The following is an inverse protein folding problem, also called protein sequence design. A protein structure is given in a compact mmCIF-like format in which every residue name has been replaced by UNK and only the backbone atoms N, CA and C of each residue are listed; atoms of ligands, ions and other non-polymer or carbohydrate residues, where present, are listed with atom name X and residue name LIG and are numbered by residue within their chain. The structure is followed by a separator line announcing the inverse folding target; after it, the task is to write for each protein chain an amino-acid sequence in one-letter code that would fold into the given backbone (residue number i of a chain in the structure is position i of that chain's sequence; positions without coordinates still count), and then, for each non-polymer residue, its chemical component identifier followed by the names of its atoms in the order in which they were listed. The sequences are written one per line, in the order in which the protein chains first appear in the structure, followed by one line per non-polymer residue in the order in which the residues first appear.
data_IF_493327208513
#
_entry.id   IF_493327208513
#
_cell.length_a   1.000
_cell.length_b   1.000
_cell.length_c   1.000
_cell.angle_alpha   90.00
_cell.angle_beta   90.00
_cell.angle_gamma   90.00
#
_symmetry.space_group_name_H-M   'P 1'
#
loop_
_entity.id
_entity.type
_entity.pdbx_description
1 polymer ?
#
# COMPACT_ATOMS: atom_id res chain seq x y z
N UNK A 1 11.45 17.08 14.39
CA UNK A 1 10.75 16.29 15.27
C UNK A 1 9.84 16.41 16.10
N UNK A 2 9.53 18.08 16.78
CA UNK A 2 8.61 18.63 17.30
C UNK A 2 7.38 18.78 16.66
N UNK A 3 7.73 18.67 15.20
CA UNK A 3 6.11 18.85 14.71
C UNK A 3 5.56 17.66 14.95
N UNK A 4 5.87 16.41 14.53
CA UNK A 4 5.59 15.33 14.60
C UNK A 4 4.91 14.82 15.66
N UNK A 5 5.82 15.09 16.67
CA UNK A 5 5.30 15.00 18.61
C UNK A 5 4.35 15.43 18.95
N UNK A 6 3.47 16.40 17.95
CA UNK A 6 2.56 16.87 18.76
C UNK A 6 0.71 16.77 18.39
N UNK A 7 1.15 15.77 17.14
CA UNK A 7 -0.07 14.69 16.76
C UNK A 7 -0.33 13.56 18.22
N UNK A 8 -1.75 13.40 18.07
CA UNK A 8 -1.70 12.20 18.71
C UNK A 8 -1.39 10.93 18.26
N UNK A 9 -0.93 9.98 18.69
CA UNK A 9 -1.20 8.36 18.36
C UNK A 9 -2.76 8.41 17.39
N UNK A 10 -2.13 7.27 16.63
CA UNK A 10 -3.73 7.01 16.71
C UNK A 10 -4.21 5.78 16.55
N UNK A 11 -3.11 5.28 17.05
CA UNK A 11 -3.85 3.30 17.69
C UNK A 11 -2.60 3.30 19.05
N UNK A 12 -3.17 2.54 20.06
CA UNK A 12 -2.74 2.57 21.50
C UNK A 12 -1.00 1.51 20.89
N UNK A 13 0.14 1.54 21.66
CA UNK A 13 1.24 0.52 21.05
C UNK A 13 0.46 -0.83 21.24
N UNK A 14 1.03 -1.32 20.38
CA UNK A 14 0.26 -2.58 19.97
C UNK A 14 -1.04 -3.07 19.52
N UNK A 15 -1.83 -1.47 19.49
CA UNK A 15 -2.86 -1.89 18.59
C UNK A 15 -3.22 -2.17 17.62
N UNK A 16 -4.04 -2.03 16.80
CA UNK A 16 -4.41 -2.39 14.93
C UNK A 16 -3.18 -1.46 14.44
N UNK A 17 -2.65 -2.00 13.41
CA UNK A 17 -1.99 -1.94 12.25
C UNK A 17 -2.50 -0.70 11.50
N UNK A 18 -1.99 0.76 11.29
CA UNK A 18 -2.12 2.24 10.53
C UNK A 18 -0.98 1.89 10.07
N UNK A 19 -0.93 1.99 8.47
CA UNK A 19 -0.06 1.99 7.66
C UNK A 19 0.32 3.91 7.97
N UNK A 20 1.47 3.98 7.89
CA UNK A 20 2.41 5.38 8.33
C UNK A 20 3.62 5.81 7.47
N UNK A 21 3.26 7.04 6.35
CA UNK A 21 4.17 7.74 5.73
C UNK A 21 4.88 8.52 7.02
N UNK A 22 4.54 9.10 7.73
CA UNK A 22 5.34 9.72 8.72
C UNK A 22 6.23 8.90 9.82
N UNK A 23 5.56 7.49 10.21
CA UNK A 23 6.73 6.74 10.60
C UNK A 23 7.54 6.56 9.96
N UNK A 24 7.96 6.00 8.95
CA UNK A 24 8.77 5.89 7.47
C UNK A 24 9.29 7.09 7.47
N UNK A 25 9.12 8.26 7.42
CA UNK A 25 9.73 10.12 7.65
C UNK A 25 10.44 9.95 9.27
N UNK A 26 10.02 9.36 10.13
CA UNK A 26 10.62 9.34 11.71
C UNK A 26 11.89 8.45 11.50
N UNK A 27 11.84 7.26 11.03
CA UNK A 27 12.85 6.30 10.87
C UNK A 27 14.39 6.57 9.93
N UNK A 28 13.42 7.34 9.11
CA UNK A 28 14.70 8.45 8.22
C UNK A 28 15.34 9.50 8.74
N UNK A 29 14.83 9.87 10.07
CA UNK A 29 15.65 10.70 11.02
C UNK A 29 16.38 9.92 12.11
N UNK A 30 15.51 8.73 12.14
CA UNK A 30 16.71 7.98 13.33
C UNK A 30 17.80 7.54 12.65
N UNK A 31 18.01 6.89 11.52
CA UNK A 31 18.81 6.42 10.15
C UNK A 31 20.20 7.51 10.33
N UNK A 32 19.58 9.09 10.18
CA UNK A 32 20.66 10.30 10.25
C UNK A 32 20.98 10.65 11.45
N UNK A 33 20.52 10.06 12.94
CA UNK A 33 20.87 10.48 13.91
C UNK A 33 22.09 9.65 14.33
N UNK A 34 21.99 7.98 13.86
CA UNK A 34 22.47 7.20 14.16
C UNK A 34 23.58 7.22 13.39
N UNK A 35 23.61 7.57 12.24
CA UNK A 35 24.60 7.79 11.31
C UNK A 35 25.34 9.18 10.97
N UNK A 36 24.75 10.16 11.65
CA UNK A 36 26.10 11.23 11.78
C UNK A 36 25.56 12.14 10.35
N UNK A 37 25.25 11.42 9.22
CA UNK A 37 24.76 11.43 7.78
C UNK A 37 23.20 11.77 7.17
N UNK A 38 23.07 12.34 6.03
CA UNK A 38 21.64 12.91 6.20
C UNK A 38 21.16 10.98 4.89
N UNK A 39 20.07 11.07 5.45
CA UNK A 39 18.79 9.76 4.88
C UNK A 39 19.45 9.53 3.72
N UNK A 40 19.75 10.74 2.21
CA UNK A 40 19.79 10.32 1.30
C UNK A 40 21.57 9.80 1.13
N UNK A 41 22.21 10.39 1.93
CA UNK A 41 24.00 9.62 1.93
C UNK A 41 24.14 8.42 2.33
N UNK A 42 23.29 8.49 3.43
CA UNK A 42 23.15 6.94 3.99
C UNK A 42 22.38 5.52 3.04
N UNK A 43 21.45 6.33 2.63
CA UNK A 43 21.13 5.02 1.56
C UNK A 43 21.95 4.83 0.26
N UNK A 44 22.79 5.89 -0.54
CA UNK A 44 23.49 5.56 -1.14
C UNK A 44 25.01 5.12 -1.23
N UNK A 45 25.81 5.51 0.12
CA UNK A 45 26.85 4.57 0.21
C UNK A 45 26.39 3.45 0.95
N UNK A 46 25.46 2.73 1.68
CA UNK A 46 25.28 1.95 2.21
C UNK A 46 24.24 0.51 1.47
N UNK A 47 23.70 0.83 0.39
CA UNK A 47 22.73 0.27 -0.14
C UNK A 47 22.89 0.40 -1.63
N UNK A 48 22.64 1.79 -1.82
CA UNK A 48 23.20 1.55 -3.52
C UNK A 48 24.79 1.43 -4.39
N UNK A 49 25.27 2.50 -3.62
CA UNK A 49 26.94 1.95 -4.24
C UNK A 49 27.38 0.27 -4.00
N UNK A 50 27.05 -0.03 -2.79
CA UNK A 50 27.68 -1.54 -2.46
C UNK A 50 27.30 -2.55 -3.49
N UNK A 51 25.79 -2.16 -3.38
CA UNK A 51 24.69 -3.12 -4.26
C UNK A 51 25.25 -2.94 -6.41
N UNK A 52 25.92 -1.69 -6.30
CA UNK A 52 25.89 -1.63 -7.95
C UNK A 52 24.91 -0.96 -8.70
N UNK A 53 23.93 -0.39 -7.47
CA UNK A 53 22.72 0.29 -8.10
C UNK A 53 23.36 1.34 -9.26
N UNK A 54 23.03 1.48 -9.96
CA UNK A 54 23.27 2.82 -11.10
C UNK A 54 21.65 3.85 -11.39
N UNK A 55 20.76 3.13 -10.79
CA UNK A 55 19.47 4.41 -10.72
C UNK A 55 18.49 4.47 -9.51
N UNK A 56 19.50 4.29 -8.41
CA UNK A 56 18.88 4.20 -6.57
C UNK A 56 19.13 6.18 -6.88
N UNK A 57 17.56 6.93 -6.79
CA UNK A 57 17.94 8.38 -6.70
C UNK A 57 16.91 8.60 -6.09
N UNK A 58 16.92 9.86 -5.16
CA UNK A 58 16.70 10.59 -4.10
C UNK A 58 16.49 11.94 -4.12
N UNK A 59 17.23 12.12 -5.39
CA UNK A 59 17.26 14.21 -5.71
C UNK A 59 16.58 13.90 -7.14
N UNK A 60 16.35 15.26 -7.08
CA UNK A 60 15.62 15.34 -8.84
C UNK A 60 16.50 15.16 -9.94
N UNK A 61 17.63 16.25 -9.27
CA UNK A 61 18.67 16.57 -10.47
C UNK A 61 19.60 15.02 -10.32
N UNK A 62 19.02 14.21 -9.70
CA UNK A 62 20.40 13.15 -10.16
C UNK A 62 19.47 12.47 -10.79
N UNK A 63 18.09 12.37 -11.31
CA UNK A 63 17.29 12.08 -12.25
C UNK A 63 17.58 12.23 -14.11
N UNK A 64 17.59 13.85 -13.72
CA UNK A 64 17.44 14.78 -14.87
C UNK A 64 18.36 14.39 -16.27
N UNK A 65 19.31 13.69 -15.53
CA UNK A 65 20.53 13.12 -16.51
C UNK A 65 20.00 11.72 -17.12
N UNK A 66 18.99 11.36 -17.05
CA UNK A 66 17.94 9.93 -17.48
C UNK A 66 16.86 10.59 -18.04
N UNK A 67 16.43 9.36 -18.87
CA UNK A 67 15.08 9.02 -19.57
C UNK A 67 14.13 8.84 -18.49
N UNK A 68 13.78 9.52 -17.97
CA UNK A 68 12.22 9.50 -16.45
C UNK A 68 11.51 9.54 -17.63
N UNK A 69 10.34 8.64 -16.95
CA UNK A 69 8.89 8.59 -16.77
C UNK A 69 8.73 9.72 -15.50
N UNK A 70 7.58 10.65 -15.85
CA UNK A 70 6.61 11.55 -15.62
C UNK A 70 5.16 10.96 -15.50
N UNK A 71 4.57 11.41 -14.66
CA UNK A 71 2.98 10.90 -14.05
C UNK A 71 2.64 11.28 -14.46
N UNK A 72 1.08 10.54 -15.18
CA UNK A 72 -0.03 11.01 -15.49
C UNK A 72 -1.44 10.82 -14.99
N UNK A 73 -2.37 11.58 -15.05
CA UNK A 73 -3.68 11.76 -14.26
C UNK A 73 -4.44 11.49 -15.31
N UNK A 74 -5.80 11.00 -15.30
CA UNK A 74 -7.30 11.18 -15.71
C UNK A 74 -7.01 10.16 -16.87
N UNK A 75 -6.27 8.74 -16.38
CA UNK A 75 -6.08 7.48 -17.68
C UNK A 75 -7.21 6.90 -17.57
N UNK A 76 -8.25 6.78 -16.64
CA UNK A 76 -9.64 6.51 -16.29
C UNK A 76 -10.88 7.19 -17.43
N UNK A 77 -11.34 6.18 -18.62
CA UNK A 77 -12.67 6.60 -19.21
C UNK A 77 -13.50 6.05 -18.78
N UNK A 78 -14.26 7.29 -18.45
CA UNK A 78 -15.57 7.38 -17.07
C UNK A 78 -17.20 6.87 -18.21
N UNK A 79 -16.51 6.71 -19.50
CA UNK A 79 -17.79 6.00 -20.66
C UNK A 79 -16.62 5.80 -21.74
N UNK A 80 -17.50 5.16 -22.67
CA UNK A 80 -16.72 4.12 -24.12
C UNK A 80 -16.73 5.33 -24.80
N UNK A 81 -17.28 6.62 -25.12
CA UNK A 81 -17.40 7.70 -25.81
C UNK A 81 -16.23 8.68 -25.62
N UNK A 82 -15.91 8.51 -24.47
CA UNK A 82 -14.30 9.21 -23.90
C UNK A 82 -12.98 8.79 -24.06
N UNK A 83 -13.40 7.56 -24.88
CA UNK A 83 -12.17 6.87 -25.40
C UNK A 83 -11.10 6.84 -26.09
N UNK A 84 -9.98 7.29 -26.19
CA UNK A 84 -9.15 6.77 -24.92
C UNK A 84 -9.28 8.30 -23.82
N UNK A 85 -9.01 8.15 -22.88
CA UNK A 85 -9.50 8.79 -21.65
C UNK A 85 -8.47 10.26 -22.17
N UNK A 86 -8.92 11.18 -21.65
CA UNK A 86 -7.79 12.17 -21.76
C UNK A 86 -6.80 12.39 -20.48
N UNK A 87 -5.90 11.87 -20.59
CA UNK A 87 -4.74 11.63 -19.90
C UNK A 87 -3.85 12.99 -20.37
N UNK A 88 -3.51 13.50 -18.82
CA UNK A 88 -2.89 15.21 -18.13
C UNK A 88 -1.67 14.50 -17.73
N UNK A 89 -0.50 15.16 -18.22
CA UNK A 89 1.18 14.76 -17.38
C UNK A 89 0.48 15.60 -16.04
N UNK A 90 1.13 14.64 -14.46
CA UNK A 90 0.85 15.66 -13.46
C UNK A 90 1.53 17.13 -13.42
N UNK A 91 1.13 18.07 -12.32
CA UNK A 91 1.95 19.17 -11.68
C UNK A 91 3.00 19.21 -11.23
N UNK A 92 3.22 18.08 -10.34
CA UNK A 92 3.89 17.63 -9.90
C UNK A 92 4.92 16.69 -10.24
N UNK A 93 6.42 16.79 -10.01
CA UNK A 93 6.94 15.40 -10.30
C UNK A 93 7.44 14.89 -9.37
N UNK A 94 7.72 15.38 -7.59
CA UNK A 94 8.33 15.11 -6.61
C UNK A 94 7.37 15.52 -5.63
N UNK A 95 7.09 14.71 -4.43
CA UNK A 95 6.87 15.08 -3.29
C UNK A 95 7.69 16.15 -2.20
N UNK A 96 6.86 17.01 -1.37
CA UNK A 96 8.14 17.77 -0.58
C UNK A 96 8.92 16.66 -0.13
N UNK A 97 10.46 17.25 0.31
CA UNK A 97 11.51 16.54 0.69
C UNK A 97 11.36 16.03 2.05
N UNK A 98 10.39 16.39 2.46
CA UNK A 98 10.44 15.60 4.20
C UNK A 98 9.65 14.39 3.68
N UNK A 99 9.88 13.89 2.56
CA UNK A 99 8.48 12.53 2.58
C UNK A 99 9.98 11.53 1.65
N UNK A 100 10.79 12.01 1.97
CA UNK A 100 12.37 11.33 0.85
C UNK A 100 11.85 9.59 1.90
N UNK A 101 12.70 9.63 3.07
CA UNK A 101 12.50 8.28 3.91
C UNK A 101 10.79 7.34 3.46
N UNK A 102 9.90 7.82 2.95
CA UNK A 102 8.50 7.25 2.81
C UNK A 102 8.19 6.59 1.17
N UNK A 103 8.49 7.34 0.34
CA UNK A 103 8.39 7.47 -1.26
C UNK A 103 8.72 8.08 -2.09
N UNK A 104 10.28 8.97 -2.05
CA UNK A 104 10.80 9.70 -3.06
C UNK A 104 11.90 9.02 -3.56
N UNK A 105 11.80 7.47 -3.83
CA UNK A 105 12.65 7.05 -4.20
C UNK A 105 12.74 6.65 -5.82
N UNK A 106 13.37 7.27 -6.49
CA UNK A 106 13.15 6.80 -8.00
C UNK A 106 14.54 5.74 -8.33
N UNK A 107 13.69 4.57 -9.03
CA UNK A 107 14.83 3.83 -9.56
C UNK A 107 14.19 3.17 -11.20
N UNK A 108 15.27 2.65 -12.09
CA UNK A 108 15.22 1.84 -12.80
C UNK A 108 14.11 0.36 -12.57
N UNK A 109 13.70 -0.29 -13.69
CA UNK A 109 13.36 -1.39 -13.29
C UNK A 109 14.38 -2.94 -12.93
N UNK A 110 15.49 -2.64 -13.38
CA UNK A 110 16.37 -3.56 -13.40
C UNK A 110 16.94 -3.37 -11.95
N UNK A 111 17.37 -2.38 -11.34
CA UNK A 111 17.56 -2.18 -9.86
C UNK A 111 16.52 -2.20 -9.13
N UNK A 112 15.12 -2.30 -9.39
CA UNK A 112 14.37 -2.68 -8.04
C UNK A 112 14.35 -4.26 -8.24
N UNK A 113 14.63 -4.75 -9.17
CA UNK A 113 14.92 -6.55 -9.45
C UNK A 113 15.97 -6.76 -8.60
N UNK A 114 16.98 -6.30 -8.82
CA UNK A 114 18.10 -6.65 -7.99
C UNK A 114 18.38 -6.10 -6.56
N UNK A 115 17.43 -5.30 -6.78
CA UNK A 115 17.01 -4.75 -4.71
C UNK A 115 16.08 -6.36 -4.25
N UNK A 116 14.72 -6.53 -4.90
CA UNK A 116 14.59 -7.54 -4.45
C UNK A 116 14.95 -8.93 -4.13
N UNK A 117 16.26 -8.60 -5.10
CA UNK A 117 16.96 -10.80 -5.39
C UNK A 117 17.73 -10.80 -4.03
N UNK A 118 18.06 -9.51 -3.19
CA UNK A 118 18.59 -9.45 -2.28
C UNK A 118 18.10 -10.36 -1.16
N UNK A 119 16.96 -10.11 -0.75
CA UNK A 119 16.03 -10.70 0.14
C UNK A 119 15.69 -12.78 -0.66
N UNK A 120 15.93 -12.89 -1.90
CA UNK A 120 15.93 -14.14 -2.18
C UNK A 120 17.55 -14.74 -1.89
N UNK A 121 18.43 -13.69 -1.84
CA UNK A 121 19.72 -14.20 -1.89
C UNK A 121 20.57 -14.27 -0.52
N UNK A 122 19.46 -14.34 0.70
CA UNK A 122 20.13 -14.07 2.42
C UNK A 122 20.72 -12.06 2.27
N UNK A 123 20.31 -11.83 1.66
CA UNK A 123 20.98 -10.31 1.56
C UNK A 123 22.06 -9.81 1.02
N UNK A 124 22.18 -10.62 -0.26
CA UNK A 124 23.64 -10.54 -1.32
C UNK A 124 22.99 -10.00 -2.46
N UNK A 125 23.88 -9.05 -3.00
CA UNK A 125 23.70 -8.37 -4.56
C UNK A 125 24.03 -9.26 -5.23
N UNK A 126 23.61 -9.13 -6.66
CA UNK A 126 24.09 -9.74 -7.62
C UNK A 126 25.54 -9.91 -7.98
N UNK A 127 26.30 -8.32 -7.15
CA UNK A 127 27.47 -8.43 -7.91
C UNK A 127 28.34 -9.32 -6.54
N UNK A 128 27.77 -9.81 -5.46
CA UNK A 128 28.41 -10.70 -4.18
C UNK A 128 28.77 -9.98 -3.35
N UNK A 129 28.37 -8.72 -3.64
CA UNK A 129 28.23 -7.89 -1.87
C UNK A 129 27.43 -8.05 -1.22
N UNK A 130 27.46 -8.71 0.10
CA UNK A 130 27.26 -8.50 1.19
C UNK A 130 26.49 -6.72 2.13
N UNK A 131 25.16 -7.14 2.03
CA UNK A 131 24.56 -5.51 2.71
C UNK A 131 23.50 -5.73 3.37
N UNK A 132 22.96 -6.61 4.17
CA UNK A 132 22.29 -7.09 4.79
C UNK A 132 22.60 -8.62 5.56
N UNK A 133 22.38 -8.82 6.74
CA UNK A 133 22.46 -10.27 7.39
C UNK A 133 21.43 -11.31 7.10
N UNK A 134 21.60 -12.05 7.23
CA UNK A 134 19.98 -13.65 6.78
C UNK A 134 19.03 -12.83 7.83
N UNK A 135 19.35 -12.81 9.35
CA UNK A 135 18.17 -12.86 10.68
C UNK A 135 17.78 -11.03 10.05
N UNK A 136 18.16 -10.51 9.17
CA UNK A 136 17.30 -9.04 8.89
C UNK A 136 16.66 -9.21 7.84
N UNK A 137 17.35 -9.84 6.66
CA UNK A 137 15.86 -10.49 5.41
C UNK A 137 15.09 -11.53 6.09
N UNK A 138 15.37 -12.31 7.30
CA UNK A 138 14.16 -12.89 7.36
C UNK A 138 13.13 -12.06 8.69
N UNK A 139 13.76 -11.16 8.72
CA UNK A 139 12.73 -10.44 9.97
C UNK A 139 11.80 -9.56 8.97
N UNK A 140 12.53 -9.07 7.68
CA UNK A 140 12.02 -8.20 6.47
C UNK A 140 11.04 -9.26 6.10
N UNK A 141 11.11 -10.36 5.78
CA UNK A 141 10.63 -11.06 5.08
C UNK A 141 9.49 -11.92 5.97
N UNK A 142 9.29 -12.15 6.79
CA UNK A 142 8.27 -12.77 8.53
C UNK A 142 7.21 -11.76 8.81
N UNK A 143 5.82 -12.48 8.84
CA UNK A 143 5.02 -11.79 9.38
C UNK A 143 5.42 -10.80 10.67
N UNK A 144 5.47 -9.55 10.90
CA UNK A 144 5.50 -8.88 12.58
C UNK A 144 4.12 -9.05 12.70
N UNK A 145 2.90 -8.55 12.04
CA UNK A 145 1.64 -8.23 12.19
C UNK A 145 1.04 -8.88 11.61
N UNK A 146 -0.11 -9.78 11.91
CA UNK A 146 -1.40 -10.16 11.52
C UNK A 146 -2.40 -9.08 11.14
N UNK A 147 -2.85 -9.23 9.97
CA UNK A 147 -3.61 -8.15 9.88
C UNK A 147 -5.40 -9.41 9.70
N UNK A 148 -4.93 -10.54 10.02
CA UNK A 148 -6.32 -11.40 10.01
C UNK A 148 -6.70 -10.89 11.05
N UNK A 149 -6.22 -10.74 12.60
CA UNK A 149 -6.70 -10.22 13.95
C UNK A 149 -7.17 -8.99 13.88
N UNK A 150 -7.53 -8.57 12.64
CA UNK A 150 -8.31 -7.23 12.54
C UNK A 150 -9.30 -7.29 10.84
N UNK A 151 -9.18 -8.74 11.18
CA UNK A 151 -10.47 -9.19 9.69
C UNK A 151 -10.26 -8.69 8.82
N UNK A 152 -8.49 -7.83 7.96
CA UNK A 152 -8.51 -7.95 7.04
C UNK A 152 -7.81 -9.10 6.66
N UNK A 153 -8.80 -9.77 5.58
CA UNK A 153 -8.08 -11.23 5.27
C UNK A 153 -7.24 -11.12 4.25
N UNK A 154 -5.97 -11.57 4.44
CA UNK A 154 -5.00 -11.88 2.58
C UNK A 154 -4.16 -10.89 2.83
N UNK A 155 -3.64 -9.86 4.17
CA UNK A 155 -2.53 -9.32 3.93
C UNK A 155 -1.45 -9.19 5.30
N UNK A 156 -0.55 -9.69 5.26
CA UNK A 156 0.48 -9.47 6.65
C UNK A 156 1.23 -8.20 6.18
N UNK A 157 1.56 -8.05 7.74
CA UNK A 157 2.88 -7.04 7.77
C UNK A 157 4.11 -7.65 7.82
N UNK A 158 5.47 -7.00 7.47
CA UNK A 158 6.96 -7.36 7.57
C UNK A 158 7.09 -6.00 7.86
N UNK A 159 8.91 -6.15 8.61
CA UNK A 159 9.74 -4.69 8.47
C UNK A 159 10.14 -4.47 7.14
N UNK A 160 8.94 -3.72 6.77
CA UNK A 160 9.42 -2.54 5.50
C UNK A 160 8.33 -3.52 4.12
N UNK A 161 7.64 -4.73 4.63
CA UNK A 161 7.10 -5.34 3.60
C UNK A 161 5.56 -5.70 3.76
N UNK A 162 4.81 -5.67 2.70
CA UNK A 162 3.80 -6.17 2.94
C UNK A 162 3.74 -7.90 2.41
N UNK A 163 2.93 -8.76 2.98
CA UNK A 163 2.63 -10.15 2.68
C UNK A 163 1.37 -10.28 1.95
N UNK A 164 1.35 -9.81 0.38
CA UNK A 164 0.35 -9.84 0.22
C UNK A 164 -0.40 -11.29 -0.25
N UNK A 165 -1.53 -11.88 0.24
CA UNK A 165 -1.99 -13.54 -0.15
C UNK A 165 -2.33 -13.67 -1.45
N UNK A 166 -1.54 -14.37 -1.61
CA UNK A 166 -1.42 -15.41 -2.91
C UNK A 166 -1.85 -17.07 -2.88
N UNK A 167 -2.90 -17.11 -1.53
CA UNK A 167 -3.45 -18.38 -1.23
C UNK A 167 -2.51 -19.38 -0.63
N UNK A 168 -2.17 -20.21 -0.80
CA UNK A 168 -1.14 -20.98 0.34
C UNK A 168 0.49 -20.52 -0.44
N UNK A 169 0.63 -19.64 -1.29
CA UNK A 169 1.77 -19.83 -1.92
C UNK A 169 2.02 -17.80 -1.34
N UNK A 170 3.65 -18.36 -0.55
CA UNK A 170 4.41 -17.36 0.41
C UNK A 170 4.78 -16.35 -0.41
N UNK A 171 4.29 -15.07 0.05
CA UNK A 171 4.73 -13.48 -1.34
C UNK A 171 4.83 -12.36 -0.08
N UNK A 172 5.75 -11.81 -0.36
CA UNK A 172 6.28 -10.68 0.37
C UNK A 172 6.30 -9.32 -0.91
N UNK A 173 5.91 -7.82 -0.85
CA UNK A 173 5.93 -6.91 -1.99
C UNK A 173 5.30 -5.91 -1.31
N UNK A 174 5.18 -4.77 -1.95
CA UNK A 174 5.08 -3.66 -2.00
C UNK A 174 4.21 -2.84 -3.23
N UNK A 175 3.34 -2.28 -3.18
CA UNK A 175 2.91 -1.02 -3.89
C UNK A 175 3.02 0.45 -3.48
N UNK A 176 3.30 1.00 -4.76
CA UNK A 176 3.81 2.38 -4.31
C UNK A 176 2.60 3.36 -5.58
N UNK A 177 2.34 4.66 -5.31
CA UNK A 177 1.66 5.29 -5.87
C UNK A 177 2.18 7.16 -5.50
N UNK A 178 2.62 7.73 -6.80
CA UNK A 178 3.40 9.39 -5.98
C UNK A 178 2.96 10.12 -7.67
N UNK A 179 2.40 11.32 -7.62
CA UNK A 179 1.68 12.05 -8.45
C UNK A 179 1.49 11.23 -9.93
N UNK A 180 0.58 10.10 -10.27
CA UNK A 180 0.57 9.79 -11.54
C UNK A 180 1.56 8.28 -11.84
N UNK A 181 2.30 7.90 -11.07
CA UNK A 181 2.78 6.65 -11.16
C UNK A 181 2.35 5.76 -10.10
N UNK A 182 2.96 4.55 -10.45
CA UNK A 182 2.64 3.39 -9.47
C UNK A 182 3.82 2.31 -10.23
N UNK A 183 3.91 1.72 -8.98
CA UNK A 183 4.94 0.98 -8.83
C UNK A 183 3.81 -0.35 -8.24
N UNK A 184 4.60 -1.40 -8.37
CA UNK A 184 4.25 -3.09 -7.62
C UNK A 184 5.01 -3.86 -8.05
N UNK A 185 5.59 -4.62 -6.90
CA UNK A 185 6.61 -5.44 -6.42
C UNK A 185 5.84 -6.14 -5.78
N UNK A 186 6.30 -8.01 -6.12
CA UNK A 186 5.69 -9.11 -5.69
C UNK A 186 6.88 -10.36 -6.02
N UNK A 187 7.44 -10.44 -4.45
CA UNK A 187 8.72 -11.74 -4.49
C UNK A 187 7.92 -13.09 -3.80
N UNK A 188 8.09 -13.58 -4.89
CA UNK A 188 7.86 -15.45 -4.40
C UNK A 188 8.94 -16.20 -4.16
N UNK A 189 8.83 -16.43 -2.56
CA UNK A 189 10.30 -17.21 -2.23
C UNK A 189 10.68 -18.74 -2.72
N UNK A 190 9.08 -19.44 -2.45
CA UNK A 190 9.55 -21.02 -3.13
C UNK A 190 9.77 -21.00 -3.96
N UNK A 191 9.34 -20.16 -5.31
CA UNK A 191 9.82 -19.84 -6.84
C UNK A 191 10.91 -19.31 -7.14
N UNK A 192 11.77 -18.68 -5.98
CA UNK A 192 12.62 -17.71 -6.76
C UNK A 192 12.32 -16.28 -7.99
N UNK A 193 10.86 -16.24 -7.81
CA UNK A 193 10.39 -15.27 -8.92
C UNK A 193 10.44 -13.94 -8.03
N UNK A 194 10.69 -13.10 -8.97
CA UNK A 194 10.39 -11.63 -8.39
C UNK A 194 9.59 -10.76 -9.78
N UNK A 195 8.36 -10.57 -9.44
CA UNK A 195 7.70 -9.68 -10.48
C UNK A 195 7.35 -8.00 -10.40
N UNK A 196 7.79 -7.22 -10.80
CA UNK A 196 7.76 -6.04 -10.73
C UNK A 196 7.16 -5.15 -11.96
N UNK A 197 6.00 -4.41 -11.67
CA UNK A 197 5.22 -3.67 -12.78
C UNK A 197 5.64 -2.59 -12.10
N UNK A 198 5.94 -1.24 -13.45
CA UNK A 198 6.17 0.14 -13.08
C UNK A 198 5.13 0.88 -13.99
N UNK A 199 4.11 1.79 -13.67
CA UNK A 199 3.64 2.60 -14.83
C UNK A 199 3.56 4.14 -14.44
N UNK A 200 3.14 5.05 -15.92
CA UNK A 200 3.17 6.32 -15.05
C UNK A 200 1.49 6.50 -15.34
N UNK A 201 0.94 6.39 -15.07
CA UNK A 201 -0.57 6.46 -15.03
C UNK A 201 -1.66 6.26 -13.96
N UNK A 202 -2.54 7.58 -13.29
CA UNK A 202 -2.99 7.25 -12.40
C UNK A 202 -3.94 5.77 -12.28
N UNK A 203 -4.53 4.95 -13.24
CA UNK A 203 -4.72 3.47 -13.94
C UNK A 203 -4.21 2.90 -13.54
N UNK A 204 -2.59 2.95 -13.53
CA UNK A 204 -1.59 1.53 -13.71
C UNK A 204 -1.99 1.16 -12.24
N UNK A 205 -2.38 0.95 -11.29
CA UNK A 205 -2.40 -0.11 -10.25
C UNK A 205 -3.54 -1.10 -11.03
N UNK A 206 -4.31 -1.52 -11.28
CA UNK A 206 -5.14 -2.42 -12.37
C UNK A 206 -4.65 -2.85 -12.97
N UNK A 207 -3.48 -1.81 -13.49
CA UNK A 207 -3.09 -2.90 -14.84
C UNK A 207 -1.78 -3.43 -14.28
N UNK A 208 -1.28 -3.13 -13.41
CA UNK A 208 -0.13 -3.98 -12.59
C UNK A 208 -0.29 -4.53 -11.70
N UNK A 209 -1.84 -4.74 -11.18
CA UNK A 209 -2.23 -6.29 -10.78
C UNK A 209 -2.58 -6.97 -11.72
N UNK A 210 -3.28 -6.97 -12.93
CA UNK A 210 -3.77 -7.67 -13.62
C UNK A 210 -2.13 -8.28 -14.31
N UNK A 211 -1.65 -7.60 -14.64
CA UNK A 211 -0.77 -8.16 -15.33
C UNK A 211 0.60 -9.37 -14.08
N UNK A 212 0.78 -8.72 -13.16
CA UNK A 212 1.39 -9.77 -11.93
C UNK A 212 0.36 -11.13 -11.70
N UNK A 213 -1.03 -10.80 -11.84
CA UNK A 213 -1.50 -12.30 -12.04
C UNK A 213 -1.26 -12.89 -13.26
N UNK A 214 -1.21 -12.38 -14.43
CA UNK A 214 -1.17 -13.08 -15.51
C UNK A 214 0.17 -13.96 -15.90
N UNK A 215 1.31 -13.01 -15.43
CA UNK A 215 2.80 -13.55 -15.05
C UNK A 215 2.96 -14.77 -14.27
N UNK A 216 2.01 -14.50 -13.08
CA UNK A 216 2.07 -14.90 -12.49
C UNK A 216 1.65 -16.78 -12.11
N UNK A 217 0.51 -16.47 -12.90
CA UNK A 217 -0.41 -18.03 -13.81
C UNK A 217 0.41 -18.76 -14.87
N UNK A 218 1.43 -18.29 -15.36
CA UNK A 218 2.41 -18.55 -16.39
C UNK A 218 3.86 -19.12 -16.02
N UNK A 219 3.67 -18.97 -14.40
CA UNK A 219 4.81 -19.66 -13.84
C UNK A 219 4.17 -20.69 -12.74
N UNK A 220 3.16 -21.05 -13.00
CA UNK A 220 2.29 -22.10 -12.30
C UNK A 220 1.76 -21.68 -10.98
N UNK A 221 2.02 -20.43 -10.50
CA UNK A 221 1.40 -19.81 -9.15
C UNK A 221 0.14 -19.34 -9.12
N UNK A 222 -0.74 -19.64 -7.88
CA UNK A 222 -1.84 -19.72 -8.16
C UNK A 222 -2.48 -18.55 -7.95
N UNK A 223 -3.43 -17.88 -8.76
CA UNK A 223 -4.15 -16.80 -8.46
C UNK A 223 -4.29 -15.69 -6.82
N UNK A 224 -4.48 -14.80 -6.27
CA UNK A 224 -4.91 -14.46 -5.00
C UNK A 224 -6.49 -14.75 -5.04
N UNK A 225 -7.15 -15.36 -3.98
CA UNK A 225 -8.11 -15.66 -3.67
C UNK A 225 -9.05 -14.38 -4.12
N UNK A 226 -10.43 -14.64 -4.64
CA UNK A 226 -11.36 -13.65 -4.88
C UNK A 226 -12.08 -12.51 -3.41
N UNK A 227 -12.51 -11.62 -3.29
CA UNK A 227 -12.70 -11.40 -2.33
C UNK A 227 -14.48 -11.64 -2.95
N UNK A 228 -15.53 -11.85 -2.60
CA UNK A 228 -16.98 -12.17 -3.04
C UNK A 228 -17.84 -11.60 -2.31
N UNK A 229 -19.07 -11.15 -2.64
CA UNK A 229 -20.23 -10.50 -2.07
C UNK A 229 -20.98 -11.12 -1.96
N UNK A 230 -21.67 -11.22 -0.52
CA UNK A 230 -23.07 -11.98 -0.22
C UNK A 230 -23.76 -11.09 0.14
N UNK A 231 -25.04 -11.96 -0.40
CA UNK A 231 -26.50 -11.55 -0.48
C UNK A 231 -26.42 -11.42 0.75
N UNK A 232 -26.78 -11.96 2.26
CA UNK A 232 -26.48 -11.59 3.03
C UNK A 232 -27.22 -10.24 3.76
N UNK A 233 -27.92 -10.31 4.48
CA UNK A 233 -28.42 -9.05 4.62
C UNK A 233 -27.41 -9.29 7.09
N UNK A 234 -27.28 -7.97 7.02
CA UNK A 234 -26.24 -7.60 8.41
C UNK A 234 -27.63 -7.67 9.36
N UNK A 235 -26.97 -8.93 10.36
CA UNK A 235 -27.80 -8.61 11.65
C UNK A 235 -27.89 -7.12 12.35
N UNK A 236 -28.48 -7.14 13.60
CA UNK A 236 -28.95 -6.38 14.17
C UNK A 236 -27.84 -5.60 14.99
N UNK A 237 -27.06 -7.01 15.16
CA UNK A 237 -25.80 -6.92 16.37
C UNK A 237 -24.62 -6.45 14.92
N UNK A 238 -24.75 -6.75 14.01
CA UNK A 238 -23.46 -6.30 12.83
C UNK A 238 -23.97 -4.75 12.89
N UNK A 239 -25.00 -4.39 12.56
CA UNK A 239 -25.49 -2.81 11.94
C UNK A 239 -25.25 -2.01 13.74
N UNK A 240 -25.48 -2.41 14.75
CA UNK A 240 -25.40 -1.10 15.69
C UNK A 240 -23.26 -1.75 16.33
N UNK A 241 -22.57 -2.87 15.77
CA UNK A 241 -21.72 -2.01 16.03
C UNK A 241 -20.44 -1.53 15.05
N UNK A 242 -21.05 -1.13 13.67
CA UNK A 242 -20.66 -1.04 12.50
C UNK A 242 -20.66 0.96 12.56
N UNK A 243 -22.36 1.19 12.95
CA UNK A 243 -22.84 2.46 13.08
C UNK A 243 -22.18 3.58 13.88
N UNK A 244 -21.64 4.29 12.89
CA UNK A 244 -20.87 5.28 13.49
C UNK A 244 -20.41 6.57 12.24
N UNK A 245 -19.42 7.47 13.14
CA UNK A 245 -18.73 8.33 12.11
C UNK A 245 -17.28 7.67 13.01
N UNK A 246 -16.61 7.88 11.61
CA UNK A 246 -15.07 7.68 11.95
C UNK A 246 -14.66 8.41 11.82
N UNK A 247 -13.39 9.20 11.78
CA UNK A 247 -12.78 10.83 11.72
C UNK A 247 -10.98 9.88 12.20
N UNK A 248 -10.40 11.18 11.36
CA UNK A 248 -8.84 11.07 11.29
C UNK A 248 -8.31 12.32 10.61
N UNK A 249 -7.23 12.38 10.95
CA UNK A 249 -6.74 13.95 10.52
C UNK A 249 -6.83 13.46 8.74
N UNK A 250 -7.52 14.31 7.75
CA UNK A 250 -7.26 14.44 6.36
C UNK A 250 -8.42 12.83 6.00
N UNK A 251 -9.01 12.43 7.00
CA UNK A 251 -9.96 11.61 6.82
C UNK A 251 -11.26 11.26 7.30
N UNK A 252 -12.54 11.25 7.25
CA UNK A 252 -14.31 10.97 7.52
C UNK A 252 -14.90 9.95 6.85
N UNK A 253 -15.16 9.23 7.77
CA UNK A 253 -16.08 7.96 7.06
C UNK A 253 -17.47 8.14 7.79
N UNK A 254 -18.81 7.70 7.37
CA UNK A 254 -19.74 7.66 7.86
C UNK A 254 -20.45 6.63 7.77
N UNK A 255 -21.04 5.54 8.45
CA UNK A 255 -21.47 4.10 8.15
C UNK A 255 -22.89 4.59 8.79
N UNK A 256 -24.04 4.44 8.19
CA UNK A 256 -25.60 4.67 8.38
C UNK A 256 -26.35 3.07 8.60
N UNK A 257 -27.30 3.03 9.22
CA UNK A 257 -28.23 2.18 9.24
C UNK A 257 -29.44 2.19 8.02
N UNK A 258 -29.29 1.64 7.10
CA UNK A 258 -30.49 1.31 5.77
C UNK A 258 -29.98 0.86 4.38
N UNK A 259 -30.25 1.07 3.33
CA UNK A 259 -29.81 0.52 2.19
C UNK A 259 -30.28 -0.36 2.01
N UNK A 260 -29.66 -0.71 0.95
CA UNK A 260 -30.42 -2.74 0.25
C UNK A 260 -29.55 -3.59 1.60
N UNK A 261 -28.16 -3.42 2.08
CA UNK A 261 -27.56 -4.52 2.18
C UNK A 261 -27.98 -4.34 4.50
N UNK A 262 -28.93 -3.29 4.85
CA UNK A 262 -28.76 -3.08 6.22
C UNK A 262 -27.92 -1.56 6.65
N UNK A 263 -26.77 -1.37 6.13
CA UNK A 263 -25.51 -0.67 6.55
C UNK A 263 -25.38 0.22 4.98
N UNK A 264 -25.20 1.74 4.94
CA UNK A 264 -24.46 2.43 4.09
C UNK A 264 -23.40 2.74 4.49
N UNK A 265 -22.56 2.62 3.99
CA UNK A 265 -20.62 3.44 3.94
C UNK A 265 -20.64 4.94 3.36
N UNK A 266 -20.34 5.90 3.70
CA UNK A 266 -20.22 7.10 2.97
C UNK A 266 -18.78 7.67 3.19
N UNK A 267 -18.08 7.41 2.50
CA UNK A 267 -16.65 8.14 2.46
C UNK A 267 -15.82 8.85 1.38
N UNK A 268 -14.93 9.23 1.42
CA UNK A 268 -14.54 10.03 0.27
C UNK A 268 -13.14 9.17 -0.55
N UNK A 269 -12.49 8.36 -1.33
CA UNK A 269 -11.19 8.25 -1.53
C UNK A 269 -10.43 8.71 -1.56
N UNK A 270 -9.31 8.76 -0.97
CA UNK A 270 -7.76 9.12 -1.03
C UNK A 270 -7.28 8.70 -2.34
N UNK A 271 -6.27 9.79 -2.82
CA UNK A 271 -5.56 9.44 -3.95
C UNK A 271 -4.74 8.45 -4.37
N UNK A 272 -4.47 7.61 -3.65
CA UNK A 272 -3.86 6.09 -3.54
C UNK A 272 -5.05 5.39 -3.95
N UNK A 273 -6.37 5.89 -3.66
CA UNK A 273 -7.55 5.06 -3.30
C UNK A 273 -8.63 5.05 -4.76
N UNK A 274 -8.52 6.17 -5.00
CA UNK A 274 -9.34 6.83 -6.22
C UNK A 274 -9.52 8.09 -6.78
N UNK A 275 -10.26 8.87 -7.56
CA UNK A 275 -11.02 10.06 -7.48
C UNK A 275 -10.87 11.35 -6.23
N UNK A 276 -9.93 12.13 -5.62
CA UNK A 276 -10.32 13.01 -4.84
C UNK A 276 -11.47 13.83 -5.18
N UNK A 277 -11.82 14.16 -3.74
CA UNK A 277 -13.21 15.21 -3.60
C UNK A 277 -14.95 14.41 -4.52
N UNK A 278 -14.49 13.07 -4.48
CA UNK A 278 -16.05 12.10 -4.93
C UNK A 278 -16.06 11.40 -3.37
N UNK A 279 -17.52 12.26 -3.05
CA UNK A 279 -18.24 11.73 -1.85
C UNK A 279 -18.83 10.43 -2.78
N UNK A 280 -18.40 9.14 -2.38
CA UNK A 280 -19.20 7.82 -2.65
C UNK A 280 -20.01 7.59 -1.32
N UNK A 281 -21.55 6.91 -1.71
CA UNK A 281 -22.38 6.22 -0.75
C UNK A 281 -22.70 4.96 -1.30
N UNK A 282 -22.12 4.18 -0.45
CA UNK A 282 -22.09 2.51 -1.12
C UNK A 282 -23.11 1.64 -0.12
N UNK A 283 -23.54 0.72 -0.55
CA UNK A 283 -24.27 0.01 0.32
C UNK A 283 -22.54 -1.10 0.92
N UNK A 284 -22.89 -1.06 2.48
CA UNK A 284 -21.81 -2.26 2.73
C UNK A 284 -22.37 -3.76 2.86
N UNK A 285 -21.49 -5.04 1.95
CA UNK A 285 -21.68 -5.76 1.81
C UNK A 285 -21.33 -7.07 3.06
N UNK A 286 -21.52 -8.02 3.50
CA UNK A 286 -21.16 -8.88 3.82
C UNK A 286 -20.49 -9.85 2.88
N UNK A 287 -19.09 -10.30 3.12
CA UNK A 287 -18.28 -11.51 1.98
C UNK A 287 -18.79 -13.00 2.60
N UNK A 288 -18.69 -13.48 1.57
CA UNK A 288 -18.42 -14.85 1.95
C UNK A 288 -17.69 -15.59 2.85
N UNK A 289 -16.36 -14.89 3.09
CA UNK A 289 -15.64 -14.56 3.82
C UNK A 289 -15.59 -14.26 5.12
N UNK A 290 -17.14 -13.82 5.31
CA UNK A 290 -16.81 -13.61 7.01
C UNK A 290 -16.69 -11.96 7.13
N UNK A 291 -16.49 -11.51 6.10
CA UNK A 291 -15.60 -9.96 6.14
C UNK A 291 -16.93 -8.73 5.59
N UNK A 292 -16.45 -7.72 5.49
CA UNK A 292 -17.13 -6.64 4.85
C UNK A 292 -16.08 -6.59 3.51
N UNK A 293 -17.14 -5.56 2.87
CA UNK A 293 -16.60 -4.88 1.25
C UNK A 293 -17.87 -4.00 0.57
N UNK A 294 -17.29 -3.01 0.35
CA UNK A 294 -17.85 -2.06 -0.80
C UNK A 294 -17.36 -2.47 -2.19
N UNK A 295 -18.36 -2.83 -3.39
CA UNK A 295 -18.42 -2.10 -4.78
C UNK A 295 -18.41 -1.16 -5.46
N UNK A 296 -17.24 -0.62 -5.62
CA UNK A 296 -16.87 0.59 -5.69
C UNK A 296 -17.00 0.70 -7.73
N UNK A 297 -17.50 1.70 -7.80
CA UNK A 297 -17.79 2.15 -9.68
C UNK A 297 -16.98 1.82 -10.45
N UNK A 298 -15.53 2.69 -10.14
CA UNK A 298 -14.55 2.50 -10.38
C UNK A 298 -13.06 1.87 -10.36
N UNK A 299 -13.80 0.15 -10.03
CA UNK A 299 -12.74 -1.20 -9.51
C UNK A 299 -13.50 -2.22 -10.32
N UNK A 300 -12.91 -2.87 -10.65
CA UNK A 300 -13.30 -4.63 -11.24
C UNK A 300 -13.79 -4.89 -9.84
N UNK A 301 -13.06 -5.04 -8.40
CA UNK A 301 -12.90 -6.20 -7.27
C UNK A 301 -13.20 -5.10 -6.61
N UNK A 302 -14.04 -6.00 -5.17
CA UNK A 302 -14.77 -5.43 -4.44
C UNK A 302 -13.74 -4.48 -3.33
N UNK A 303 -13.83 -3.39 -2.46
CA UNK A 303 -12.81 -2.99 -1.59
C UNK A 303 -13.24 -3.43 0.00
N UNK A 304 -12.25 -4.40 0.68
CA UNK A 304 -12.69 -4.55 1.71
C UNK A 304 -12.24 -4.04 2.92
N UNK A 305 -13.36 -3.70 3.58
CA UNK A 305 -14.07 -3.27 4.92
C UNK A 305 -13.86 -3.26 5.84
N UNK A 306 -12.83 -2.98 7.43
CA UNK A 306 -12.86 -3.64 8.21
C UNK A 306 -13.46 -3.21 9.99
N UNK A 307 -14.22 -3.86 10.46
CA UNK A 307 -14.63 -2.96 11.50
C UNK A 307 -13.85 -3.43 12.70
N UNK A 308 -12.41 -3.00 13.68
CA UNK A 308 -11.56 -3.61 14.60
C UNK A 308 -11.96 -3.08 16.12
N UNK A 309 -11.32 -3.86 16.65
CA UNK A 309 -11.65 -3.06 18.15
C UNK A 309 -10.01 -3.24 18.96
N UNK A 310 -9.51 -1.87 19.39
CA UNK A 310 -8.56 -2.47 20.27
C UNK A 310 -8.78 -3.17 21.66
N UNK A 311 -7.52 -3.30 22.67
CA UNK A 311 -7.55 -3.94 23.10
C UNK A 311 -8.29 -2.79 24.65
N UNK A 312 -8.24 -1.54 24.75
CA UNK A 312 -8.77 -0.41 25.74
C UNK A 312 -10.66 -0.31 24.70
N UNK A 313 -11.13 -1.04 23.85
CA UNK A 313 -11.86 -0.87 23.55
C UNK A 313 -12.68 0.04 22.72
N UNK A 314 -11.61 0.90 21.92
CA UNK A 314 -11.82 1.64 20.89
C UNK A 314 -12.28 1.10 19.98
N UNK A 315 -12.77 1.32 18.72
CA UNK A 315 -13.57 0.55 17.88
C UNK A 315 -12.77 1.39 16.91
N UNK A 316 -12.85 0.71 15.36
CA UNK A 316 -12.20 1.75 14.40
C UNK A 316 -12.21 0.48 12.96
N UNK A 317 -12.57 1.75 12.25
CA UNK A 317 -12.29 1.18 10.35
C UNK A 317 -11.45 0.90 10.37
N UNK A 318 -11.18 -0.01 9.44
CA UNK A 318 -9.33 -0.01 8.81
C UNK A 318 -10.44 -0.36 6.74
N UNK A 319 -9.61 0.85 6.62
CA UNK A 319 -9.52 0.95 4.90
C UNK A 319 -8.30 1.32 4.45
N UNK A 320 -7.64 1.12 3.25
CA UNK A 320 -6.50 1.49 2.47
C UNK A 320 -4.96 1.15 3.34
N UNK A 321 -5.02 -0.16 4.24
CA UNK A 321 -4.61 -0.19 4.95
C UNK A 321 -4.26 0.91 6.53
N UNK A 322 -5.12 1.39 6.38
CA UNK A 322 -5.22 2.57 7.52
C UNK A 322 -6.68 2.35 8.35
N UNK A 323 -6.01 2.44 9.71
CA UNK A 323 -6.87 2.93 10.18
C UNK A 323 -7.70 3.92 11.00
N UNK A 324 -9.05 4.01 11.30
CA UNK A 324 -9.46 5.08 11.63
C UNK A 324 -10.90 5.27 12.61
N UNK A 325 -10.43 6.04 14.12
CA UNK A 325 -11.05 5.38 15.06
C UNK A 325 -12.90 6.24 15.10
N UNK A 326 -13.50 4.97 15.78
CA UNK A 326 -14.73 5.67 15.85
C UNK A 326 -14.89 6.89 17.02
N UNK A 327 -15.93 8.19 16.68
CA UNK A 327 -15.62 9.57 17.26
C UNK A 327 -17.41 9.34 17.63
N UNK A 328 -18.09 9.06 16.88
CA UNK A 328 -19.64 9.19 17.44
C UNK A 328 -20.44 7.78 16.99
#
# INVERSE_FOLDING_TARGET
MDYIGKFPARTPLGGPLSYSNGAFVVLGRVIEALRGASWDTVLRKRIAEPCGFDHVWTLPEDVLRYSSAFGHFRAVALDKEVFPAPVEPAKLWHLPRCTGPCGQVSSSISDLLDFASLFLNGGVAPNGTHVMSERAVKLMTTQQVSLTDQGIENIGWALGWQLPNWGSEPAFGHGGATEGQRANIVVFPKHRIVIAVLTNADAGTQMAAALTRDIASRAGIASPPKVTLSDRHLSDDEIVNIVGVYERHGEHQEYRAGGPTGVEGVFEPDEDDGPCGVRLTLPLHATEQGHYAVQRPDRHEPTEIEFVSASDGTKYVAYGHRVTPKIA
#
